data_IF_225825833665
#
_entry.id   IF_225825833665
#
_cell.length_a   1.000
_cell.length_b   1.000
_cell.length_c   1.000
_cell.angle_alpha   90.00
_cell.angle_beta   90.00
_cell.angle_gamma   90.00
#
_symmetry.space_group_name_H-M   'P 1'
#
loop_
_entity.id
_entity.type
_entity.pdbx_description
1 polymer ?
#
# COMPACT_ATOMS: atom_id res chain seq x y z
N UNK A 1 -4.84 -5.53 22.81
CA UNK A 1 -5.45 -6.18 23.63
C UNK A 1 -5.61 -7.46 24.63
N UNK A 2 -5.87 -6.82 25.62
CA UNK A 2 -5.85 -8.12 26.87
C UNK A 2 -6.70 -9.14 26.58
N UNK A 3 -6.47 -10.70 27.07
CA UNK A 3 -7.17 -11.72 27.17
C UNK A 3 -7.99 -11.56 27.02
N UNK A 4 -8.69 -11.29 28.02
CA UNK A 4 -9.96 -11.15 29.17
C UNK A 4 -11.14 -9.99 27.97
N UNK A 5 -10.35 -9.20 27.71
CA UNK A 5 -11.38 -8.27 26.69
C UNK A 5 -11.34 -8.92 24.95
N UNK A 6 -10.33 -9.69 24.62
CA UNK A 6 -10.53 -10.40 23.50
C UNK A 6 -11.48 -11.01 23.92
N UNK A 7 -11.61 -12.45 24.75
CA UNK A 7 -12.82 -13.87 24.88
C UNK A 7 -14.03 -13.07 25.02
N UNK A 8 -14.30 -11.93 25.39
CA UNK A 8 -15.88 -11.26 25.58
C UNK A 8 -16.01 -11.04 24.16
N UNK A 9 -15.03 -9.83 23.63
CA UNK A 9 -16.00 -9.53 22.45
C UNK A 9 -15.72 -10.37 21.19
N UNK A 10 -15.22 -11.29 21.58
CA UNK A 10 -14.85 -12.57 20.09
C UNK A 10 -16.61 -13.85 21.05
N UNK A 11 -16.85 -13.93 21.90
CA UNK A 11 -18.51 -14.58 22.49
C UNK A 11 -19.46 -13.43 21.54
N UNK A 12 -18.92 -12.30 21.91
CA UNK A 12 -20.47 -11.31 21.16
C UNK A 12 -20.29 -11.79 19.87
N UNK A 13 -19.07 -11.24 19.19
CA UNK A 13 -18.87 -11.58 17.31
C UNK A 13 -19.41 -12.88 17.09
N UNK A 14 -19.42 -13.78 17.65
CA UNK A 14 -19.64 -15.22 16.98
C UNK A 14 -20.82 -15.62 16.93
N UNK A 15 -21.74 -14.80 17.43
CA UNK A 15 -23.27 -14.57 17.46
C UNK A 15 -23.92 -14.45 16.23
N UNK A 16 -23.08 -14.01 15.27
CA UNK A 16 -23.47 -12.87 14.32
C UNK A 16 -22.38 -13.35 12.60
N UNK A 17 -21.60 -14.63 12.92
CA UNK A 17 -21.08 -15.37 12.13
C UNK A 17 -21.75 -16.72 11.41
N UNK A 18 -21.70 -16.96 9.67
CA UNK A 18 -22.03 -18.14 9.31
C UNK A 18 -21.47 -19.28 9.16
N UNK A 19 -22.17 -20.46 9.28
CA UNK A 19 -21.54 -21.43 9.50
C UNK A 19 -19.96 -21.89 8.89
N UNK A 20 -19.48 -21.58 8.00
CA UNK A 20 -18.48 -21.43 7.27
C UNK A 20 -17.64 -20.42 7.20
N UNK A 21 -17.77 -19.23 8.09
CA UNK A 21 -16.96 -17.77 8.35
C UNK A 21 -15.76 -18.49 9.45
N UNK A 22 -14.66 -17.73 9.24
CA UNK A 22 -13.81 -17.27 10.71
C UNK A 22 -14.25 -15.95 10.91
N UNK A 23 -13.82 -15.82 11.80
CA UNK A 23 -13.83 -14.45 12.71
C UNK A 23 -12.61 -14.04 13.48
N UNK A 24 -12.47 -12.60 13.42
CA UNK A 24 -11.03 -12.17 13.95
C UNK A 24 -11.89 -10.77 14.69
N UNK A 25 -10.84 -10.47 15.49
CA UNK A 25 -11.27 -8.94 15.75
C UNK A 25 -9.79 -8.15 16.03
N UNK A 26 -10.16 -7.13 15.64
CA UNK A 26 -8.97 -6.15 15.28
C UNK A 26 -8.10 -5.73 16.63
N UNK A 27 -6.98 -5.51 17.29
CA UNK A 27 -6.71 -5.18 18.57
C UNK A 27 -6.82 -3.62 18.64
N UNK A 28 -6.74 -2.87 17.96
CA UNK A 28 -7.04 -1.27 17.87
C UNK A 28 -8.61 -0.86 17.87
N UNK A 29 -8.58 0.09 18.43
CA UNK A 29 -9.73 0.14 19.25
C UNK A 29 -10.26 1.72 18.08
N UNK A 30 -10.96 2.64 18.62
CA UNK A 30 -11.83 3.82 18.25
C UNK A 30 -12.72 4.17 19.14
N UNK A 31 -12.54 5.75 20.23
CA UNK A 31 -13.29 5.79 21.32
C UNK A 31 -14.10 6.84 20.75
N UNK A 32 -15.30 6.56 21.05
CA UNK A 32 -16.63 7.17 21.10
C UNK A 32 -17.30 6.96 22.35
N UNK A 33 -17.63 8.80 22.88
CA UNK A 33 -17.93 8.91 24.06
C UNK A 33 -17.68 8.26 25.18
N UNK A 34 -15.93 8.21 25.13
CA UNK A 34 -15.59 7.57 26.26
C UNK A 34 -15.13 6.04 26.38
N UNK A 35 -15.97 5.45 25.59
CA UNK A 35 -15.90 3.54 24.91
C UNK A 35 -15.28 3.89 23.96
N UNK A 36 -14.76 2.25 24.30
CA UNK A 36 -13.69 1.81 22.65
C UNK A 36 -14.77 0.74 22.01
N UNK A 37 -14.68 1.09 20.60
CA UNK A 37 -14.60 0.41 19.73
C UNK A 37 -13.97 -0.07 19.23
N UNK A 38 -14.32 -1.79 18.72
CA UNK A 38 -13.40 -2.78 18.36
C UNK A 38 -14.68 -2.95 16.66
N UNK A 39 -13.23 -3.22 15.72
CA UNK A 39 -13.66 -3.69 14.37
C UNK A 39 -13.47 -5.33 14.59
N UNK A 40 -14.35 -6.22 13.87
CA UNK A 40 -14.51 -7.72 13.69
C UNK A 40 -14.62 -7.62 12.30
N UNK A 41 -14.18 -9.14 12.17
CA UNK A 41 -14.24 -9.21 10.50
C UNK A 41 -15.00 -10.45 10.39
N UNK A 42 -15.90 -10.51 9.51
CA UNK A 42 -16.29 -12.41 8.81
C UNK A 42 -15.61 -12.42 7.74
N UNK A 43 -14.47 -13.48 7.50
CA UNK A 43 -13.96 -14.12 6.62
C UNK A 43 -14.25 -15.50 6.10
N UNK A 44 -14.93 -15.81 4.67
CA UNK A 44 -15.18 -16.69 3.79
C UNK A 44 -14.56 -17.42 2.76
N UNK A 45 -13.35 -18.73 3.17
CA UNK A 45 -12.84 -18.69 2.20
C UNK A 45 -10.91 -17.72 2.33
N UNK A 46 -10.97 -17.46 3.43
CA UNK A 46 -9.91 -16.21 3.58
C UNK A 46 -10.46 -14.96 3.11
N UNK A 47 -11.70 -14.37 2.41
CA UNK A 47 -12.21 -13.21 1.54
C UNK A 47 -13.43 -12.74 2.52
N UNK A 48 -13.06 -11.20 2.75
CA UNK A 48 -14.28 -10.91 3.75
C UNK A 48 -15.52 -11.01 3.10
N UNK A 49 -16.48 -11.33 4.50
CA UNK A 49 -17.95 -11.34 4.23
C UNK A 49 -18.77 -10.57 4.65
N UNK A 50 -18.05 -9.54 6.02
CA UNK A 50 -19.18 -8.91 6.38
C UNK A 50 -17.78 -8.25 7.44
N UNK A 51 -18.60 -7.53 8.59
CA UNK A 51 -17.85 -6.59 9.32
C UNK A 51 -18.97 -6.55 10.88
N UNK A 52 -18.31 -6.12 11.75
CA UNK A 52 -19.13 -6.37 13.40
C UNK A 52 -18.60 -4.80 13.97
N UNK A 53 -18.91 -4.15 14.78
CA UNK A 53 -18.23 -3.12 15.50
C UNK A 53 -18.60 -2.77 17.01
N UNK A 54 -18.13 -3.63 17.52
CA UNK A 54 -18.29 -4.23 19.25
C UNK A 54 -17.27 -3.09 20.56
N UNK A 55 -18.29 -2.87 21.61
CA UNK A 55 -17.83 -2.75 23.01
C UNK A 55 -18.22 -3.49 23.43
N UNK A 56 -17.51 -3.24 25.25
CA UNK A 56 -17.55 -4.57 25.59
C UNK A 56 -18.75 -4.36 26.86
N UNK A 57 -19.58 -2.94 27.03
CA UNK A 57 -21.09 -2.57 27.26
C UNK A 57 -21.89 -2.77 25.77
N UNK A 58 -23.07 -1.94 26.15
CA UNK A 58 -24.01 -1.99 25.14
C UNK A 58 -23.42 -1.42 23.80
N UNK A 59 -23.41 -1.68 22.68
CA UNK A 59 -23.01 -0.98 21.52
C UNK A 59 -24.94 -0.17 21.39
N UNK A 60 -24.62 1.76 21.05
CA UNK A 60 -24.90 2.03 20.56
C UNK A 60 -25.05 2.34 19.09
N UNK A 61 -25.69 2.17 18.36
CA UNK A 61 -25.52 2.12 16.60
C UNK A 61 -25.09 2.92 16.28
N UNK A 62 -25.56 4.69 16.38
CA UNK A 62 -24.82 5.70 15.90
C UNK A 62 -23.21 6.23 16.28
N UNK A 63 -22.98 5.07 17.90
CA UNK A 63 -21.25 5.22 18.04
C UNK A 63 -20.78 3.99 17.71
N UNK A 64 -21.13 3.31 17.23
CA UNK A 64 -20.25 2.35 16.44
C UNK A 64 -20.03 2.80 15.10
N UNK A 65 -21.15 3.24 14.09
CA UNK A 65 -21.13 3.90 12.89
C UNK A 65 -20.18 4.70 12.97
N UNK A 66 -20.25 5.49 13.56
CA UNK A 66 -18.79 6.60 13.56
C UNK A 66 -17.31 6.04 14.02
N UNK A 67 -17.35 4.82 14.91
CA UNK A 67 -16.50 4.11 15.26
C UNK A 67 -15.86 3.28 13.91
N UNK A 68 -16.98 2.78 12.92
CA UNK A 68 -16.70 1.99 11.63
C UNK A 68 -15.82 3.00 10.21
N UNK A 69 -16.37 4.15 10.49
CA UNK A 69 -15.41 4.76 9.61
C UNK A 69 -14.84 5.36 9.50
N UNK A 70 -14.14 5.28 10.81
CA UNK A 70 -12.46 5.95 11.24
C UNK A 70 -11.84 4.23 11.36
N UNK A 71 -12.21 3.06 11.87
CA UNK A 71 -11.32 1.62 12.32
C UNK A 71 -11.44 1.46 10.45
N UNK A 72 -12.53 1.18 9.87
CA UNK A 72 -12.55 0.72 8.69
C UNK A 72 -11.99 1.42 7.38
N UNK A 73 -11.70 2.54 7.55
CA UNK A 73 -10.49 3.73 6.90
C UNK A 73 -9.38 3.08 7.43
N UNK A 74 -8.99 2.63 8.33
CA UNK A 74 -7.29 2.68 8.71
C UNK A 74 -7.39 1.41 8.55
N UNK A 75 -8.01 -0.10 8.68
CA UNK A 75 -8.17 -0.87 8.36
C UNK A 75 -7.63 -1.49 6.37
N UNK A 76 -8.59 -0.53 5.66
CA UNK A 76 -8.39 -0.77 4.17
C UNK A 76 -6.84 -0.70 3.90
N UNK A 77 -6.82 0.30 3.97
CA UNK A 77 -5.71 1.71 3.62
C UNK A 77 -4.25 1.06 4.60
N UNK A 78 -4.33 0.52 5.62
CA UNK A 78 -3.25 0.17 6.13
C UNK A 78 -2.60 -1.96 5.28
N UNK A 79 -3.96 -2.15 5.31
CA UNK A 79 -3.68 -3.25 4.22
C UNK A 79 -3.13 -3.09 3.08
N UNK A 80 -3.53 -1.83 2.84
CA UNK A 80 -3.36 -2.24 0.92
C UNK A 80 -1.69 -1.30 0.95
N UNK A 81 -1.14 -0.57 1.79
CA UNK A 81 0.38 -0.45 2.13
C UNK A 81 1.02 -1.66 2.22
N UNK A 82 0.48 -2.20 3.24
CA UNK A 82 1.00 -3.37 3.71
C UNK A 82 1.45 -4.52 2.00
N UNK A 83 -0.07 -4.77 1.87
CA UNK A 83 0.24 -5.66 0.89
C UNK A 83 1.01 -5.19 -0.48
N UNK A 84 1.03 -4.01 -0.78
CA UNK A 84 2.20 -3.60 -1.95
C UNK A 84 3.01 -2.96 -1.55
N UNK A 85 3.37 -3.00 -0.39
CA UNK A 85 4.78 -2.80 0.16
C UNK A 85 5.75 -4.13 0.53
N UNK A 86 4.99 -4.94 1.01
CA UNK A 86 5.94 -6.47 1.37
C UNK A 86 6.06 -7.25 -0.52
N UNK A 87 5.37 -6.88 -1.45
CA UNK A 87 5.67 -7.44 -3.29
C UNK A 87 7.42 -6.46 -3.03
N UNK A 88 6.75 -5.00 -2.91
CA UNK A 88 8.28 -4.21 -3.62
C UNK A 88 9.24 -4.20 -2.67
N UNK A 89 9.18 -4.67 -1.25
CA UNK A 89 10.28 -4.14 -0.16
C UNK A 89 11.29 -6.22 -0.83
N UNK A 90 10.69 -7.06 -0.77
CA UNK A 90 11.30 -8.42 -1.63
C UNK A 90 12.07 -8.07 -2.92
N UNK A 91 12.20 -7.07 -3.73
CA UNK A 91 13.24 -6.58 -4.52
C UNK A 91 14.90 -5.62 -4.14
N UNK A 92 15.73 -6.94 -3.90
CA UNK A 92 17.20 -6.33 -3.03
C UNK A 92 17.88 -5.13 -3.68
N UNK A 93 18.14 -4.13 -3.00
CA UNK A 93 18.91 -3.27 -3.65
C UNK A 93 20.19 -3.69 -4.92
N UNK A 94 20.73 -4.92 -4.10
CA UNK A 94 21.31 -5.42 -5.86
C UNK A 94 20.67 -5.12 -7.24
N UNK A 95 19.68 -5.93 -7.45
CA UNK A 95 18.87 -5.66 -8.58
C UNK A 95 18.92 -4.23 -9.35
N UNK A 96 19.08 -3.30 -8.19
CA UNK A 96 19.56 -1.80 -8.82
C UNK A 96 21.05 -1.60 -9.02
N UNK A 97 21.46 -2.09 -8.19
CA UNK A 97 23.07 -1.33 -8.13
C UNK A 97 23.82 -1.91 -8.78
N UNK A 98 23.88 -3.14 -8.82
CA UNK A 98 25.05 -3.89 -9.93
C UNK A 98 24.65 -3.72 -11.46
N UNK A 99 23.58 -3.71 -11.95
CA UNK A 99 23.00 -2.87 -13.03
C UNK A 99 23.66 -1.60 -13.68
N UNK A 100 23.58 -0.36 -12.50
CA UNK A 100 24.28 0.76 -12.41
C UNK A 100 25.24 1.08 -12.47
N UNK A 101 26.29 0.26 -11.77
CA UNK A 101 28.11 -0.36 -12.04
C UNK A 101 28.29 -0.64 -12.86
N UNK A 102 27.88 -0.98 -13.80
CA UNK A 102 28.30 -1.34 -15.47
C UNK A 102 28.40 0.20 -16.05
N UNK A 103 29.81 0.10 -16.78
CA UNK A 103 30.13 1.51 -17.13
C UNK A 103 29.87 1.44 -18.89
N UNK A 104 29.04 2.02 -19.33
CA UNK A 104 28.21 2.51 -20.48
C UNK A 104 29.52 3.63 -20.81
N UNK A 105 29.55 3.30 -22.40
CA UNK A 105 30.60 3.89 -23.17
C UNK A 105 30.00 5.24 -23.44
N UNK A 106 30.65 6.47 -23.61
CA UNK A 106 30.07 7.37 -24.36
C UNK A 106 29.38 7.79 -25.82
N UNK A 107 29.82 6.81 -26.43
CA UNK A 107 29.01 6.67 -27.68
C UNK A 107 27.50 5.96 -28.00
N UNK A 108 27.60 5.10 -26.63
CA UNK A 108 26.30 4.37 -26.48
C UNK A 108 24.98 5.08 -25.87
N UNK A 109 24.64 6.20 -26.59
CA UNK A 109 23.85 7.62 -25.76
C UNK A 109 22.57 7.04 -25.74
N UNK A 110 22.05 5.67 -26.58
CA UNK A 110 20.54 5.21 -25.59
C UNK A 110 20.50 4.58 -24.50
N UNK A 111 22.13 3.77 -24.44
CA UNK A 111 21.94 2.98 -23.63
C UNK A 111 22.11 3.95 -22.56
N UNK A 112 22.83 4.88 -22.00
CA UNK A 112 23.40 5.29 -21.52
C UNK A 112 21.69 6.38 -20.83
N UNK A 113 21.21 7.31 -21.85
CA UNK A 113 19.88 7.95 -21.27
C UNK A 113 19.03 6.18 -20.26
N UNK A 114 19.35 5.09 -21.12
CA UNK A 114 18.55 4.85 -20.42
C UNK A 114 18.80 3.86 -18.77
N UNK A 115 20.26 4.35 -18.26
CA UNK A 115 20.75 3.89 -17.20
C UNK A 115 20.50 4.92 -16.61
N UNK A 116 20.31 6.03 -16.85
CA UNK A 116 20.08 7.02 -15.95
C UNK A 116 18.56 7.13 -15.84
N UNK A 117 18.07 6.69 -16.49
CA UNK A 117 16.33 6.43 -16.15
C UNK A 117 16.21 5.20 -15.41
N UNK A 118 17.29 4.08 -15.15
CA UNK A 118 16.74 3.58 -14.24
C UNK A 118 17.61 3.66 -13.21
N UNK A 119 18.49 4.30 -12.82
CA UNK A 119 18.77 5.50 -11.70
C UNK A 119 17.69 5.79 -11.37
N UNK A 120 17.18 6.83 -11.94
CA UNK A 120 15.91 7.46 -11.49
C UNK A 120 15.02 6.03 -10.52
N UNK A 121 14.25 5.54 -11.25
CA UNK A 121 13.61 4.25 -10.95
C UNK A 121 14.02 3.90 -9.43
N UNK A 122 15.36 3.75 -9.43
CA UNK A 122 16.28 3.31 -8.09
C UNK A 122 16.21 4.25 -7.07
N UNK A 123 16.32 6.01 -7.19
CA UNK A 123 15.61 6.88 -6.53
C UNK A 123 14.38 6.81 -5.94
N UNK A 124 13.71 6.41 -6.19
CA UNK A 124 12.08 6.18 -6.37
C UNK A 124 11.79 4.96 -5.39
N UNK A 125 12.48 3.88 -5.57
CA UNK A 125 12.31 2.63 -4.90
C UNK A 125 12.79 2.84 -3.55
N UNK A 126 14.04 3.68 -3.55
CA UNK A 126 14.76 3.78 -2.23
C UNK A 126 13.57 4.55 -1.02
N UNK A 127 13.10 5.99 -1.87
CA UNK A 127 12.00 6.62 -1.06
C UNK A 127 10.43 5.45 -1.00
N UNK A 128 10.08 4.90 -1.88
CA UNK A 128 8.87 3.81 -1.39
C UNK A 128 9.51 2.85 -0.20
N UNK A 129 10.63 2.52 -0.61
CA UNK A 129 11.37 1.42 0.73
C UNK A 129 11.43 1.88 1.87
N UNK A 130 11.64 3.30 1.80
CA UNK A 130 11.72 4.10 3.38
C UNK A 130 10.35 4.53 4.15
N UNK A 131 9.72 5.13 3.11
CA UNK A 131 8.34 4.90 3.28
C UNK A 131 7.20 3.76 4.11
N UNK A 132 7.54 2.95 3.76
CA UNK A 132 7.22 1.94 3.89
C UNK A 132 7.51 1.09 5.13
N UNK A 133 9.02 1.16 5.66
CA UNK A 133 9.86 1.08 6.55
C UNK A 133 9.30 1.91 7.58
N UNK A 134 9.03 3.33 7.32
CA UNK A 134 8.75 3.86 8.33
C UNK A 134 6.73 3.79 8.61
N UNK A 135 6.54 3.36 7.69
CA UNK A 135 4.90 3.28 8.29
C UNK A 135 4.95 2.01 8.87
N UNK A 136 5.61 0.78 8.80
CA UNK A 136 5.82 -0.46 9.40
C UNK A 136 6.09 -0.39 11.15
N UNK A 137 7.09 0.84 10.83
CA UNK A 137 7.47 1.31 12.06
C UNK A 137 6.55 1.88 13.34
N UNK A 138 6.10 2.70 12.52
CA UNK A 138 4.94 3.54 13.01
C UNK A 138 3.73 2.27 13.36
N UNK A 139 3.34 1.76 12.90
CA UNK A 139 2.14 0.27 13.13
C UNK A 139 2.47 -0.08 14.20
N UNK A 140 3.52 -0.83 13.83
CA UNK A 140 3.92 -1.51 14.85
C UNK A 140 4.51 -1.42 16.11
N UNK A 141 5.36 -0.19 16.72
CA UNK A 141 6.00 0.37 17.72
C UNK A 141 5.00 1.83 18.29
N UNK A 142 4.08 2.09 17.86
CA UNK A 142 3.25 3.06 18.16
C UNK A 142 1.69 2.27 18.30
N UNK A 143 1.19 2.41 16.87
CA UNK A 143 0.08 1.98 17.06
C UNK A 143 -0.72 1.05 17.45
N UNK A 144 -0.29 -0.37 17.27
CA UNK A 144 -0.65 -1.27 18.58
C UNK A 144 0.11 -1.65 19.93
N UNK A 145 1.19 -0.64 19.92
CA UNK A 145 1.68 -0.46 21.38
C UNK A 145 0.67 0.39 22.28
N UNK A 146 0.16 1.51 21.64
CA UNK A 146 -1.63 2.49 22.35
C UNK A 146 -2.37 1.71 22.47
N UNK A 147 -2.67 0.69 21.18
CA UNK A 147 -3.91 -0.02 20.66
C UNK A 147 -5.37 1.13 20.82
N UNK A 148 -4.78 2.62 20.37
CA UNK A 148 -6.13 3.20 20.60
C UNK A 148 -5.98 4.17 19.13
N UNK A 149 -6.52 3.99 18.06
CA UNK A 149 -6.42 4.96 16.76
C UNK A 149 -7.13 6.69 17.01
N UNK A 150 -6.70 7.43 16.30
CA UNK A 150 -6.91 8.62 16.85
C UNK A 150 -6.54 9.54 15.10
N UNK A 151 -7.15 11.13 15.63
CA UNK A 151 -7.32 11.60 13.78
C UNK A 151 -6.38 11.15 12.93
N UNK A 152 -4.28 11.64 13.97
CA UNK A 152 -3.17 11.44 13.54
C UNK A 152 -3.28 9.86 13.02
N UNK A 153 -3.45 8.91 13.63
CA UNK A 153 -3.62 7.90 13.03
C UNK A 153 -4.06 7.29 11.47
N UNK A 154 -5.35 8.07 11.11
CA UNK A 154 -5.75 8.05 9.99
C UNK A 154 -5.16 9.36 8.94
N UNK A 155 -4.59 10.48 9.59
CA UNK A 155 -4.20 11.52 8.19
C UNK A 155 -2.80 10.89 8.08
N UNK A 156 -2.27 10.16 8.87
CA UNK A 156 -1.15 9.54 8.82
C UNK A 156 -1.19 8.19 7.62
N UNK A 157 -1.57 7.50 7.80
CA UNK A 157 -2.51 6.38 7.09
C UNK A 157 -3.02 6.83 5.45
N UNK A 158 -3.63 7.60 5.52
CA UNK A 158 -3.95 8.64 4.29
C UNK A 158 -2.91 8.90 3.13
N UNK A 159 -2.02 9.86 3.98
CA UNK A 159 -0.98 10.59 3.26
C UNK A 159 0.16 9.23 3.30
N UNK A 160 0.52 8.17 3.61
CA UNK A 160 0.99 7.18 3.45
C UNK A 160 0.28 6.40 1.71
N UNK A 161 -0.80 5.76 1.64
CA UNK A 161 -1.49 5.41 0.90
C UNK A 161 -1.53 6.51 -0.66
N UNK A 162 -1.61 7.44 0.06
CA UNK A 162 -1.33 8.67 -0.95
C UNK A 162 0.33 8.52 -1.91
N UNK A 163 1.04 8.79 -1.31
CA UNK A 163 2.66 8.52 -1.35
C UNK A 163 2.64 7.41 -1.91
N UNK A 164 1.98 6.14 -1.31
CA UNK A 164 2.74 4.62 -2.42
C UNK A 164 1.55 4.73 -3.85
N UNK A 165 0.73 5.86 -4.02
CA UNK A 165 0.19 5.68 -5.09
C UNK A 165 1.08 6.64 -6.15
N UNK A 166 1.77 8.08 -5.27
CA UNK A 166 2.33 8.89 -6.10
C UNK A 166 3.75 7.94 -6.52
N UNK A 167 4.59 7.04 -5.85
CA UNK A 167 5.45 6.71 -6.05
C UNK A 167 5.19 5.62 -7.14
N UNK A 168 4.30 4.83 -7.18
CA UNK A 168 3.97 4.24 -8.22
C UNK A 168 3.28 4.69 -9.46
N UNK A 169 3.15 6.06 -9.79
CA UNK A 169 2.54 6.54 -10.75
C UNK A 169 4.07 6.74 -11.20
N UNK A 170 4.96 7.73 -10.49
CA UNK A 170 6.23 7.82 -10.74
C UNK A 170 7.01 6.46 -11.50
N UNK A 171 7.06 5.51 -10.84
CA UNK A 171 7.49 4.66 -11.73
C UNK A 171 7.19 3.62 -13.09
N UNK A 172 5.83 3.87 -13.00
CA UNK A 172 4.83 3.96 -14.06
C UNK A 172 5.77 4.45 -15.03
N UNK A 173 5.18 6.08 -15.28
CA UNK A 173 5.92 7.28 -16.16
C UNK A 173 7.25 7.25 -16.22
N UNK A 174 8.10 6.86 -15.79
CA UNK A 174 9.45 6.72 -15.88
C UNK A 174 9.57 5.19 -16.72
N UNK A 175 9.39 4.82 -16.42
CA UNK A 175 9.27 3.25 -17.18
C UNK A 175 8.83 3.35 -18.59
N UNK A 176 7.33 4.00 -18.98
CA UNK A 176 6.92 4.44 -20.55
C UNK A 176 7.06 5.30 -20.63
N UNK A 177 7.68 6.67 -20.36
CA UNK A 177 8.73 7.71 -21.00
C UNK A 177 9.72 7.41 -21.82
N UNK A 178 10.44 6.51 -20.87
CA UNK A 178 11.53 6.20 -21.09
C UNK A 178 11.98 4.59 -21.79
N UNK A 179 10.82 4.24 -22.19
CA UNK A 179 10.87 2.17 -22.51
C UNK A 179 11.85 2.25 -23.45
N UNK A 180 11.83 2.83 -24.25
CA UNK A 180 13.02 2.51 -25.45
C UNK A 180 14.21 2.33 -25.08
N UNK A 181 14.75 3.76 -24.02
CA UNK A 181 15.95 4.09 -23.80
C UNK A 181 16.32 2.95 -22.87
N UNK A 182 15.53 2.53 -21.69
CA UNK A 182 15.63 1.09 -21.11
C UNK A 182 16.23 -0.33 -21.46
N UNK A 183 14.70 -0.32 -22.52
CA UNK A 183 15.11 -1.35 -23.52
C UNK A 183 16.33 -1.38 -23.83
N UNK A 184 17.26 -0.50 -24.61
CA UNK A 184 18.50 -0.19 -24.75
C UNK A 184 19.61 -0.65 -23.89
N UNK A 185 19.58 0.16 -22.27
CA UNK A 185 20.69 -0.32 -21.56
C UNK A 185 20.52 -1.98 -21.47
N UNK A 186 18.66 -2.48 -21.25
CA UNK A 186 18.97 -3.90 -20.70
C UNK A 186 19.72 -4.92 -21.76
N UNK A 187 19.58 -4.27 -23.44
CA UNK A 187 20.33 -5.09 -23.95
C UNK A 187 21.90 -4.91 -24.09
N UNK A 188 22.35 -3.11 -23.37
CA UNK A 188 23.58 -3.23 -23.28
C UNK A 188 24.50 -4.35 -22.66
N UNK A 189 23.65 -4.33 -21.38
CA UNK A 189 23.76 -5.46 -19.87
C UNK A 189 24.15 -7.02 -20.40
N UNK A 190 23.61 -6.93 -21.44
CA UNK A 190 23.39 -8.64 -22.20
C UNK A 190 24.69 -9.28 -23.10
N UNK A 191 24.79 -7.79 -24.02
CA UNK A 191 25.96 -7.95 -25.07
C UNK A 191 27.00 -7.41 -24.73
N UNK A 192 27.15 -6.63 -23.20
CA UNK A 192 28.81 -6.39 -22.88
C UNK A 192 29.63 -7.40 -21.85
N UNK A 193 30.88 -7.58 -22.55
CA UNK A 193 31.69 -8.26 -21.57
C UNK A 193 31.56 -7.99 -20.38
N UNK A 194 31.06 -7.28 -19.70
CA UNK A 194 30.76 -6.91 -18.33
C UNK A 194 29.56 -7.79 -18.14
N UNK A 195 28.67 -8.61 -18.98
CA UNK A 195 27.60 -9.32 -18.70
C UNK A 195 27.80 -10.72 -17.55
N UNK A 196 29.22 -10.91 -17.82
CA UNK A 196 29.61 -12.52 -16.94
C UNK A 196 29.82 -11.79 -15.41
N UNK A 197 29.41 -10.29 -15.01
CA UNK A 197 29.51 -9.77 -13.80
C UNK A 197 28.51 -9.22 -13.40
N UNK A 198 27.37 -10.02 -13.92
CA UNK A 198 25.70 -9.53 -13.44
C UNK A 198 24.91 -11.16 -13.64
N UNK A 199 25.00 -11.43 -12.70
CA UNK A 199 24.21 -12.68 -11.97
C UNK A 199 22.46 -12.46 -13.35
N UNK A 200 22.36 -13.93 -13.79
CA UNK A 200 21.36 -13.97 -15.07
C UNK A 200 19.59 -13.19 -14.09
N UNK A 201 19.62 -13.84 -13.06
CA UNK A 201 18.35 -12.69 -12.33
C UNK A 201 18.30 -11.30 -12.05
N UNK A 202 19.33 -10.90 -12.43
CA UNK A 202 19.19 -9.55 -12.24
C UNK A 202 19.48 -8.50 -13.56
N UNK A 203 19.82 -9.29 -14.55
CA UNK A 203 19.39 -9.16 -16.08
C UNK A 203 18.12 -9.45 -16.37
N UNK A 204 17.83 -10.52 -16.01
CA UNK A 204 16.13 -10.83 -16.14
C UNK A 204 15.54 -9.84 -15.82
N UNK A 205 15.62 -9.22 -14.16
CA UNK A 205 14.79 -8.51 -13.48
C UNK A 205 15.05 -6.52 -14.57
N UNK A 206 15.87 -6.41 -15.08
CA UNK A 206 16.05 -5.21 -16.25
C UNK A 206 15.30 -5.01 -17.01
N UNK A 207 15.38 -6.29 -17.58
CA UNK A 207 14.71 -6.83 -18.95
C UNK A 207 12.85 -6.81 -18.09
N UNK A 208 13.11 -7.28 -17.47
CA UNK A 208 11.33 -7.81 -17.24
C UNK A 208 10.40 -6.43 -16.61
N UNK A 209 11.66 -5.80 -15.92
CA UNK A 209 10.70 -4.07 -15.77
C UNK A 209 10.49 -3.51 -16.75
N UNK A 210 10.99 -3.90 -18.45
CA UNK A 210 10.77 -3.02 -19.65
C UNK A 210 9.47 -3.70 -20.28
N UNK A 211 9.02 -5.05 -19.61
CA UNK A 211 8.49 -5.63 -20.34
C UNK A 211 6.90 -5.55 -20.44
N UNK A 212 6.03 -5.79 -21.07
CA UNK A 212 4.59 -5.43 -21.80
C UNK A 212 3.98 -4.12 -21.20
N UNK A 213 4.44 -3.39 -22.18
CA UNK A 213 3.63 -1.84 -21.95
C UNK A 213 2.56 -1.73 -21.65
N UNK A 214 1.90 -2.61 -22.19
CA UNK A 214 0.28 -2.39 -22.40
C UNK A 214 -0.43 -2.26 -20.83
N UNK A 215 0.30 -3.45 -20.40
CA UNK A 215 -0.24 -3.37 -19.06
C UNK A 215 -0.03 -2.44 -17.76
N UNK A 216 1.47 -2.01 -18.30
CA UNK A 216 1.91 -0.54 -17.52
C UNK A 216 1.15 0.44 -18.14
N UNK A 217 1.01 0.75 -19.45
CA UNK A 217 -0.31 1.72 -19.50
C UNK A 217 -1.54 1.93 -18.91
N UNK A 218 -2.29 0.46 -18.93
CA UNK A 218 -3.43 0.26 -18.22
C UNK A 218 -3.04 0.24 -16.51
N UNK A 219 -2.53 0.10 -15.81
CA UNK A 219 -1.85 0.30 -14.63
C UNK A 219 -1.97 1.31 -14.71
N UNK A 220 -0.94 2.13 -15.38
CA UNK A 220 -0.95 4.03 -14.65
C UNK A 220 -2.44 4.54 -15.10
N UNK A 221 -3.15 4.32 -15.99
CA UNK A 221 -4.44 4.69 -16.00
C UNK A 221 -5.63 4.17 -15.17
N UNK A 222 -5.14 3.07 -14.75
CA UNK A 222 -5.79 2.78 -13.35
C UNK A 222 -5.52 3.60 -11.90
N UNK A 223 -4.68 4.04 -11.88
CA UNK A 223 -3.66 4.90 -10.92
C UNK A 223 -5.03 6.10 -10.54
N UNK A 224 -5.79 6.79 -11.84
CA UNK A 224 -6.51 7.65 -11.75
C UNK A 224 -5.78 9.21 -11.30
N UNK A 225 -4.90 9.30 -11.36
CA UNK A 225 -3.87 10.31 -10.46
C UNK A 225 -4.37 11.75 -11.51
N UNK A 226 -4.94 13.26 -10.52
CA UNK A 226 -5.04 14.26 -11.04
C UNK A 226 -3.39 15.01 -10.95
N UNK A 227 -3.23 14.33 -12.91
CA UNK A 227 -1.22 15.38 -12.80
C UNK A 227 -1.33 16.41 -12.91
N UNK A 228 -0.26 16.80 -12.10
CA UNK A 228 0.37 18.51 -12.19
C UNK A 228 1.60 18.59 -12.33
N UNK A 229 2.50 19.33 -12.88
CA UNK A 229 3.66 19.63 -13.27
C UNK A 229 4.64 19.71 -12.11
N UNK A 230 4.07 20.39 -10.67
CA UNK A 230 4.42 20.58 -9.40
C UNK A 230 4.21 19.14 -8.50
N UNK A 231 5.01 18.44 -8.16
CA UNK A 231 4.70 17.19 -7.47
C UNK A 231 4.38 17.58 -5.94
N UNK A 232 4.25 18.51 -5.39
CA UNK A 232 3.85 18.87 -4.19
C UNK A 232 2.24 19.52 -4.32
N UNK A 233 1.67 19.79 -5.45
CA UNK A 233 0.70 20.38 -5.47
C UNK A 233 0.13 19.00 -5.89
N UNK A 234 0.46 18.25 -6.96
CA UNK A 234 0.16 16.60 -7.44
C UNK A 234 -0.25 15.65 -6.12
N UNK A 235 0.99 15.90 -5.13
CA UNK A 235 0.11 15.18 -3.87
C UNK A 235 -0.90 16.13 -3.42
N UNK A 236 -1.30 16.94 -2.56
CA UNK A 236 -2.00 17.62 -2.36
C UNK A 236 -3.36 17.45 -3.20
N UNK A 237 -3.85 17.64 -4.28
CA UNK A 237 -4.43 17.24 -5.39
C UNK A 237 -5.39 15.71 -5.10
N UNK A 238 -4.26 14.94 -5.35
CA UNK A 238 -4.12 13.24 -5.39
C UNK A 238 -4.53 12.88 -3.78
N UNK A 239 -4.33 13.84 -2.52
CA UNK A 239 -4.80 13.61 -0.88
C UNK A 239 -6.01 13.74 -0.99
N UNK A 240 -6.13 14.85 -1.56
CA UNK A 240 -7.65 15.46 -1.64
C UNK A 240 -9.07 14.60 -1.99
N UNK A 241 -8.42 14.04 -3.18
CA UNK A 241 -9.20 13.49 -3.78
C UNK A 241 -9.74 11.65 -3.65
N UNK A 242 -8.35 11.55 -2.90
CA UNK A 242 -8.22 10.22 -2.25
C UNK A 242 -8.95 10.17 -0.85
N UNK A 243 -8.72 11.02 -0.17
CA UNK A 243 -9.66 11.54 0.94
C UNK A 243 -11.35 11.31 0.78
N UNK A 244 -12.23 12.10 0.07
CA UNK A 244 -13.23 11.96 -1.67
C UNK A 244 -13.53 10.51 -1.35
N UNK A 245 -13.05 10.28 -2.09
CA UNK A 245 -13.62 8.82 -2.66
C UNK A 245 -13.16 7.66 -1.53
N UNK A 246 -12.50 7.39 -0.32
CA UNK A 246 -12.22 6.46 0.78
C UNK A 246 -13.59 6.67 1.22
N UNK A 247 -13.93 7.99 1.64
CA UNK A 247 -14.90 8.35 2.41
C UNK A 247 -16.40 7.56 1.97
N UNK A 248 -16.33 7.86 0.69
CA UNK A 248 -17.61 6.91 -0.17
C UNK A 248 -17.35 5.64 0.19
N UNK A 249 -16.31 4.53 -0.31
CA UNK A 249 -15.83 3.46 -0.29
C UNK A 249 -16.60 3.04 1.38
N UNK A 250 -16.24 3.59 1.87
CA UNK A 250 -16.55 3.32 3.74
C UNK A 250 -17.86 3.65 4.02
N UNK A 251 -18.45 4.56 3.64
CA UNK A 251 -20.00 4.32 3.57
C UNK A 251 -20.45 3.02 2.85
N UNK A 252 -20.29 3.37 1.85
CA UNK A 252 -20.83 2.01 0.90
C UNK A 252 -20.75 0.72 1.44
N UNK A 253 -19.48 0.39 2.46
CA UNK A 253 -19.49 -0.89 3.40
C UNK A 253 -20.39 -0.54 4.41
N UNK A 254 -20.99 0.06 4.62
CA UNK A 254 -22.22 0.03 5.79
C UNK A 254 -23.58 -0.78 5.52
N UNK A 255 -23.79 -1.31 4.20
CA UNK A 255 -24.86 -2.38 3.76
C UNK A 255 -24.17 -4.01 4.46
N UNK A 256 -22.34 -3.97 4.38
CA UNK A 256 -21.97 -5.58 4.89
C UNK A 256 -21.84 -5.49 6.50
N UNK A 257 -22.14 -4.70 7.50
CA UNK A 257 -22.40 -4.56 8.58
C UNK A 257 -23.43 -5.39 9.08
N UNK A 258 -22.99 -6.01 10.18
CA UNK A 258 -23.99 -7.40 10.67
C UNK A 258 -24.57 -6.39 12.03
N UNK A 259 -23.07 -6.50 12.57
CA UNK A 259 -23.95 -5.68 14.32
C UNK A 259 -22.90 -4.52 14.21
N UNK A 260 -23.49 -3.28 15.08
CA UNK A 260 -24.92 -3.12 15.27
C UNK A 260 -25.85 -2.95 14.33
N UNK A 261 -27.18 -3.29 14.01
CA UNK A 261 -28.33 -3.04 13.30
C UNK A 261 -28.62 -1.82 13.63
#
# INVERSE_FOLDING_TARGET
MDEGTTKLLMKKVKKYRNWTESVFINPVYWKVNGKPYFMAGFLKNNEPAGTAYVTIGEEIKEEAFEAQQKLALFANLSSNIFQIGEARLKVESSYYINPLNTSVSKEEVKARRGRDAFAGLWDVQQKFNRLIKDFRHYYEYDVLAREQLTETDLTKVQETANRVNMYQYLTLTTLLANHEELRAFSNFLETTNDRKKLPRNQLDFVKGITENKEVMELSLAKLNMIVNEDLEKMELLNYSYSVWKNNRIIEGQRKYIRYPK
#
